data_IF_528642603068
#
_entry.id   IF_528642603068
#
_cell.length_a   1.000
_cell.length_b   1.000
_cell.length_c   1.000
_cell.angle_alpha   90.00
_cell.angle_beta   90.00
_cell.angle_gamma   90.00
#
_symmetry.space_group_name_H-M   'P 1'
#
loop_
_entity.id
_entity.type
_entity.pdbx_description
1 polymer ?
#
# COMPACT_ATOMS: atom_id res chain seq x y z
N UNK A 1 -27.21 6.67 -20.44
CA UNK A 1 -25.91 7.26 -20.22
C UNK A 1 -25.31 8.07 -19.23
N UNK A 2 -24.97 7.27 -18.17
CA UNK A 2 -24.73 7.59 -17.40
C UNK A 2 -23.30 8.76 -16.74
N UNK A 3 -23.41 9.85 -16.88
CA UNK A 3 -22.54 11.45 -17.06
C UNK A 3 -21.16 10.90 -16.74
N UNK A 4 -20.15 10.72 -17.42
CA UNK A 4 -18.46 10.15 -17.27
C UNK A 4 -18.18 11.20 -16.07
N UNK A 5 -18.40 11.95 -16.09
CA UNK A 5 -17.94 13.42 -15.36
C UNK A 5 -18.46 13.15 -13.68
N UNK A 6 -19.83 12.65 -13.74
CA UNK A 6 -20.47 12.53 -12.38
C UNK A 6 -20.25 11.66 -11.52
N UNK A 7 -19.48 9.96 -12.60
CA UNK A 7 -18.60 8.78 -12.04
C UNK A 7 -16.92 9.36 -11.68
N UNK A 8 -16.63 10.53 -11.99
CA UNK A 8 -15.26 11.24 -11.47
C UNK A 8 -15.39 12.06 -10.01
N UNK A 9 -16.60 12.75 -9.88
CA UNK A 9 -16.81 13.43 -8.89
C UNK A 9 -17.06 12.46 -7.70
N UNK A 10 -17.31 11.21 -7.75
CA UNK A 10 -17.74 10.63 -6.51
C UNK A 10 -16.56 9.01 -6.90
N UNK A 11 -15.25 9.31 -7.59
CA UNK A 11 -14.05 8.49 -7.14
C UNK A 11 -13.52 8.01 -5.84
N UNK A 12 -13.44 6.78 -5.84
CA UNK A 12 -12.73 6.37 -4.42
C UNK A 12 -11.84 5.81 -4.62
N UNK A 13 -10.53 6.14 -4.39
CA UNK A 13 -9.42 5.21 -4.18
C UNK A 13 -8.78 5.14 -3.11
N UNK A 14 -8.93 3.24 -2.95
CA UNK A 14 -8.67 2.72 -1.64
C UNK A 14 -7.34 2.06 -1.68
N UNK A 15 -5.89 2.82 -0.50
CA UNK A 15 -4.78 2.09 -0.28
C UNK A 15 -4.89 0.99 0.67
N UNK A 16 -4.64 0.21 0.80
CA UNK A 16 -4.33 -0.63 1.86
C UNK A 16 -3.02 -1.22 1.84
N UNK A 17 -2.45 -0.44 2.93
CA UNK A 17 -1.33 -1.52 3.58
C UNK A 17 -1.46 -2.24 4.50
N UNK A 18 -0.03 -3.19 4.31
CA UNK A 18 -0.19 -4.72 4.51
C UNK A 18 -1.00 -5.59 3.77
N UNK A 19 -1.41 -5.45 2.42
CA UNK A 19 -2.25 -6.29 2.08
C UNK A 19 -2.47 -7.66 1.99
N UNK A 20 -1.34 -8.43 2.56
CA UNK A 20 -1.15 -9.65 3.04
C UNK A 20 -2.42 -9.92 3.97
N UNK A 21 -2.66 -9.66 5.21
CA UNK A 21 -3.36 -9.50 6.06
C UNK A 21 -5.06 -9.02 5.70
N UNK A 22 -4.87 -8.87 4.54
CA UNK A 22 -7.09 -8.54 3.85
C UNK A 22 -6.78 -9.34 2.95
N UNK A 23 -5.93 -9.30 2.30
CA UNK A 23 -6.48 -10.79 0.89
C UNK A 23 -4.59 -11.59 1.03
N UNK A 24 -4.94 -12.41 2.09
CA UNK A 24 -3.70 -14.05 2.20
C UNK A 24 -3.19 -14.46 1.28
N UNK A 25 -2.72 -14.88 0.58
CA UNK A 25 -2.34 -15.86 -0.13
C UNK A 25 -2.86 -17.45 -0.24
N UNK A 26 -2.73 -17.79 1.10
CA UNK A 26 -3.06 -19.40 1.05
C UNK A 26 -4.19 -19.24 2.48
N UNK A 27 -5.03 -18.38 2.80
CA UNK A 27 -6.55 -18.36 3.31
C UNK A 27 -7.56 -17.71 2.59
N UNK A 28 -8.55 -18.41 2.66
CA UNK A 28 -9.81 -17.72 2.27
C UNK A 28 -10.37 -16.59 3.34
N UNK A 29 -10.87 -15.51 2.52
CA UNK A 29 -11.22 -14.61 3.49
C UNK A 29 -12.84 -13.87 2.77
N UNK A 30 -13.30 -13.24 3.55
CA UNK A 30 -14.68 -12.49 3.00
C UNK A 30 -13.86 -10.88 2.31
N UNK A 31 -12.63 -10.16 3.40
CA UNK A 31 -12.10 -9.48 2.77
C UNK A 31 -11.67 -9.22 1.15
N UNK A 32 -10.52 -10.50 1.21
CA UNK A 32 -9.58 -11.25 0.15
C UNK A 32 -10.89 -11.26 -0.98
N UNK A 33 -12.19 -11.76 -0.65
CA UNK A 33 -13.18 -12.24 -2.11
C UNK A 33 -13.26 -10.61 -2.51
N UNK A 34 -13.69 -9.47 -1.32
CA UNK A 34 -14.12 -8.17 -1.68
C UNK A 34 -13.10 -7.43 -2.58
N UNK A 35 -11.52 -7.77 -1.96
CA UNK A 35 -10.50 -7.53 -2.76
C UNK A 35 -10.51 -7.80 -4.22
N UNK A 36 -10.66 -8.98 -4.34
CA UNK A 36 -10.69 -9.57 -5.68
C UNK A 36 -11.90 -8.89 -6.96
N UNK A 37 -13.10 -8.69 -6.10
CA UNK A 37 -13.85 -8.18 -7.18
C UNK A 37 -13.79 -7.10 -7.00
N UNK A 38 -13.41 -6.00 -6.41
CA UNK A 38 -13.03 -4.44 -6.70
C UNK A 38 -11.85 -4.48 -7.25
N UNK A 39 -10.41 -5.62 -7.58
CA UNK A 39 -9.91 -5.31 -8.46
C UNK A 39 -10.18 -5.62 -9.85
N UNK A 40 -11.07 -6.42 -10.13
CA UNK A 40 -11.69 -6.86 -11.22
C UNK A 40 -12.46 -5.90 -11.54
N UNK A 41 -13.69 -5.19 -10.98
CA UNK A 41 -14.42 -4.32 -11.50
C UNK A 41 -14.58 -3.02 -10.83
N UNK A 42 -14.23 -2.56 -9.72
CA UNK A 42 -14.25 -1.48 -8.98
C UNK A 42 -14.26 -0.23 -10.51
N UNK A 43 -13.02 -0.14 -11.42
CA UNK A 43 -13.03 0.60 -12.30
C UNK A 43 -14.54 1.06 -13.05
N UNK A 44 -15.64 -0.04 -12.62
CA UNK A 44 -16.82 0.36 -13.52
C UNK A 44 -17.55 0.99 -12.38
N UNK A 45 -17.57 1.38 -10.95
CA UNK A 45 -18.21 1.94 -10.06
C UNK A 45 -17.26 3.17 -9.24
N UNK A 46 -16.37 3.44 -10.31
CA UNK A 46 -15.56 4.87 -9.53
C UNK A 46 -14.68 4.59 -8.84
N UNK A 47 -14.27 3.01 -8.71
CA UNK A 47 -13.56 2.61 -7.30
C UNK A 47 -11.57 2.38 -7.72
N UNK A 48 -11.15 2.58 -6.97
CA UNK A 48 -9.08 2.48 -7.18
C UNK A 48 -8.81 2.00 -6.32
N UNK A 49 -7.90 1.05 -6.45
CA UNK A 49 -7.82 -0.17 -5.31
C UNK A 49 -5.78 0.10 -5.64
N UNK A 50 -4.75 0.25 -4.55
CA UNK A 50 -3.73 -0.07 -4.48
C UNK A 50 -3.33 -0.78 -3.36
N UNK A 51 -2.48 -2.09 -3.46
CA UNK A 51 -2.05 -3.14 -2.24
C UNK A 51 -0.87 -2.22 -2.24
N UNK A 52 -0.57 -2.52 -1.25
CA UNK A 52 1.26 -2.39 -0.64
C UNK A 52 1.37 -3.39 0.32
N UNK A 53 2.35 -3.78 0.07
CA UNK A 53 2.97 -5.29 0.97
C UNK A 53 4.55 -5.31 0.69
N UNK A 54 5.10 -5.50 1.99
CA UNK A 54 6.72 -5.75 1.78
C UNK A 54 6.83 -7.15 2.10
N UNK A 55 5.60 -8.15 1.42
CA UNK A 55 6.27 -9.58 1.25
C UNK A 55 4.94 -9.98 -0.22
N UNK A 56 5.37 -9.78 -1.24
CA UNK A 56 4.03 -10.34 -1.87
C UNK A 56 3.81 -11.61 -2.24
N UNK A 57 4.61 -12.31 -1.82
CA UNK A 57 4.88 -13.79 -1.75
C UNK A 57 3.25 -14.25 -0.97
N UNK A 58 2.75 -12.98 0.00
CA UNK A 58 1.77 -13.67 1.02
C UNK A 58 0.57 -13.13 0.82
N UNK A 59 0.72 -11.76 -0.15
CA UNK A 59 -1.09 -11.62 -0.94
C UNK A 59 -1.02 -12.66 -2.17
N UNK A 60 -2.46 -12.34 -2.40
CA UNK A 60 -3.38 -13.37 -2.91
C UNK A 60 -2.93 -13.38 -4.58
N UNK A 61 -2.59 -14.01 -5.26
CA UNK A 61 -1.96 -14.21 -6.87
C UNK A 61 -3.24 -13.30 -7.82
N UNK A 62 -4.11 -13.66 -7.30
CA UNK A 62 -5.67 -12.96 -8.33
C UNK A 62 -5.52 -11.95 -7.83
N UNK A 63 -5.44 -11.35 -6.78
CA UNK A 63 -5.63 -9.86 -6.92
C UNK A 63 -4.52 -9.05 -6.97
N UNK A 64 -3.23 -9.85 -7.29
CA UNK A 64 -2.03 -9.11 -7.96
C UNK A 64 -1.72 -9.25 -9.09
N UNK A 65 -2.59 -10.01 -9.94
CA UNK A 65 -2.26 -10.79 -11.52
C UNK A 65 -3.84 -9.63 -12.15
N UNK A 66 -4.42 -9.06 -11.57
CA UNK A 66 -5.66 -7.98 -11.32
C UNK A 66 -5.08 -6.52 -11.58
N UNK A 67 -3.61 -6.38 -10.67
CA UNK A 67 -3.17 -4.77 -10.58
C UNK A 67 -2.57 -4.37 -12.56
N UNK A 68 -3.54 -3.51 -12.69
CA UNK A 68 -3.07 -2.96 -13.91
C UNK A 68 -1.43 -2.31 -14.12
N UNK A 69 -1.17 -2.10 -12.60
CA UNK A 69 0.28 -1.48 -12.52
C UNK A 69 1.08 -1.49 -11.24
N UNK A 70 2.14 -1.92 -11.80
CA UNK A 70 3.24 -2.35 -10.45
C UNK A 70 4.01 -1.48 -10.19
N UNK A 71 4.73 -1.07 -8.64
CA UNK A 71 5.75 -0.26 -8.33
C UNK A 71 6.69 -1.16 -7.81
N UNK A 72 7.42 -1.60 -8.14
CA UNK A 72 8.39 -2.89 -7.67
C UNK A 72 9.83 -2.19 -6.99
N UNK A 73 9.76 -2.10 -5.42
CA UNK A 73 11.22 -1.55 -4.87
C UNK A 73 11.94 -2.98 -4.57
N UNK A 74 12.85 -2.91 -4.11
CA UNK A 74 14.10 -3.76 -3.62
C UNK A 74 13.73 -4.61 -2.98
N UNK A 75 13.72 -6.23 -3.76
CA UNK A 75 13.30 -6.93 -3.20
C UNK A 75 13.98 -7.93 -3.41
N UNK A 76 14.47 -8.75 -1.94
CA UNK A 76 15.63 -9.70 -1.95
C UNK A 76 14.93 -10.81 -1.85
N UNK A 77 14.06 -10.98 -1.56
CA UNK A 77 13.80 -12.71 -1.48
C UNK A 77 13.46 -13.54 -2.73
N UNK A 78 13.60 -14.50 -3.22
CA UNK A 78 13.81 -15.39 -4.08
C UNK A 78 11.96 -15.74 -4.39
N UNK A 79 11.77 -16.44 -3.50
CA UNK A 79 9.93 -15.97 -3.72
C UNK A 79 9.15 -15.31 -3.91
N UNK A 80 9.51 -13.79 -3.26
CA UNK A 80 8.49 -12.75 -3.73
C UNK A 80 9.07 -12.38 -5.07
N UNK A 81 10.18 -12.36 -5.41
CA UNK A 81 10.14 -12.35 -6.91
C UNK A 81 9.64 -13.11 -8.23
N UNK A 82 9.49 -14.63 -7.21
CA UNK A 82 8.85 -15.36 -8.49
C UNK A 82 7.59 -15.01 -8.60
N UNK A 83 6.53 -14.89 -7.62
CA UNK A 83 5.31 -14.65 -6.93
C UNK A 83 5.02 -13.49 -7.74
N UNK A 84 5.50 -11.91 -7.89
CA UNK A 84 5.45 -10.80 -8.72
C UNK A 84 5.50 -11.00 -10.08
N UNK A 85 6.76 -12.20 -10.36
CA UNK A 85 6.77 -12.43 -12.29
C UNK A 85 5.73 -13.14 -12.23
N UNK A 86 5.14 -14.05 -11.88
CA UNK A 86 3.85 -14.86 -12.27
C UNK A 86 2.80 -13.95 -12.09
N UNK A 87 2.55 -12.82 -11.28
CA UNK A 87 1.29 -12.08 -11.57
C UNK A 87 1.35 -10.68 -12.57
N UNK A 88 2.88 -11.06 -13.66
CA UNK A 88 3.20 -10.04 -14.05
C UNK A 88 3.79 -10.36 -15.55
N UNK A 89 2.86 -10.30 -16.50
CA UNK A 89 3.62 -10.78 -18.11
C UNK A 89 4.78 -10.33 -18.75
N UNK A 90 5.06 -8.88 -18.27
CA UNK A 90 5.40 -7.79 -18.55
C UNK A 90 6.97 -8.18 -17.89
N UNK A 91 7.06 -8.51 -16.68
CA UNK A 91 8.24 -8.58 -15.94
C UNK A 91 9.24 -9.42 -16.22
N UNK A 92 9.94 -9.29 -17.39
CA UNK A 92 11.20 -9.99 -17.37
C UNK A 92 12.46 -10.68 -16.44
N UNK A 93 13.02 -11.87 -17.00
CA UNK A 93 13.70 -12.29 -16.05
C UNK A 93 15.43 -11.21 -16.07
N UNK A 94 15.59 -10.42 -16.73
CA UNK A 94 16.58 -9.45 -16.42
C UNK A 94 16.18 -8.76 -15.40
N UNK A 95 14.71 -7.97 -15.43
CA UNK A 95 14.69 -7.42 -14.61
C UNK A 95 14.39 -7.44 -13.22
N UNK A 96 13.99 -8.74 -13.23
CA UNK A 96 13.64 -10.00 -12.09
C UNK A 96 15.17 -9.67 -11.08
N UNK A 97 16.42 -10.28 -12.02
CA UNK A 97 17.44 -10.00 -11.80
C UNK A 97 18.20 -8.97 -11.18
N UNK A 98 17.32 -7.81 -11.35
CA UNK A 98 18.10 -6.34 -10.80
C UNK A 98 17.56 -6.31 -9.41
N UNK A 99 16.06 -6.62 -9.26
CA UNK A 99 15.58 -6.17 -8.16
C UNK A 99 15.97 -6.44 -6.96
N UNK A 100 17.16 -7.32 -6.65
CA UNK A 100 18.25 -7.27 -4.71
C UNK A 100 18.61 -6.14 -5.00
N UNK A 101 19.03 -5.55 -6.46
CA UNK A 101 20.23 -4.51 -6.24
C UNK A 101 19.62 -2.84 -6.67
N UNK A 102 18.50 -2.73 -6.39
CA UNK A 102 17.76 -1.32 -6.10
C UNK A 102 18.52 -0.86 -4.77
N UNK A 103 18.50 0.95 -5.39
CA UNK A 103 19.09 1.54 -4.02
C UNK A 103 17.93 2.34 -3.49
N UNK A 104 17.71 2.98 -2.29
CA UNK A 104 16.95 3.61 -1.86
C UNK A 104 16.05 4.85 -3.05
N UNK A 105 15.10 4.25 -3.09
CA UNK A 105 14.24 5.84 -3.82
C UNK A 105 13.93 5.17 -5.47
N UNK A 106 15.08 3.62 -5.83
CA UNK A 106 14.67 3.13 -6.81
C UNK A 106 13.36 2.33 -7.07
N UNK A 107 13.22 2.02 -8.03
CA UNK A 107 11.77 1.26 -7.98
C UNK A 107 11.93 1.18 -10.01
N UNK A 108 11.34 -0.62 -10.16
CA UNK A 108 10.89 -0.85 -11.48
C UNK A 108 9.22 -0.59 -11.54
N UNK A 109 8.76 0.32 -12.78
CA UNK A 109 7.58 0.86 -12.89
C UNK A 109 6.96 -0.23 -14.25
N UNK A 110 5.77 -0.63 -13.92
CA UNK A 110 5.35 -1.60 -15.21
C UNK A 110 3.64 -1.58 -15.18
N UNK A 111 2.99 -1.63 -16.33
CA UNK A 111 2.21 -1.69 -16.36
C UNK A 111 1.72 -0.25 -17.52
N UNK A 112 -0.02 -0.07 -17.16
CA UNK A 112 -0.66 1.03 -18.04
C UNK A 112 -0.02 2.43 -17.81
N UNK A 113 0.77 2.46 -16.80
CA UNK A 113 1.48 4.13 -16.48
C UNK A 113 2.74 3.98 -17.27
N UNK A 114 3.39 2.88 -17.62
CA UNK A 114 4.46 2.90 -18.30
C UNK A 114 4.75 2.07 -19.35
N UNK A 115 4.80 2.43 -20.55
CA UNK A 115 4.81 1.82 -21.82
C UNK A 115 5.52 0.40 -22.12
N UNK A 116 6.70 0.75 -21.06
CA UNK A 116 7.73 -0.28 -20.86
C UNK A 116 7.58 -0.55 -19.33
N UNK A 117 8.01 -1.64 -19.16
CA UNK A 117 9.38 -1.95 -17.84
C UNK A 117 10.19 -1.33 -17.80
N UNK A 118 10.20 0.10 -16.38
CA UNK A 118 11.40 1.12 -16.73
C UNK A 118 11.45 1.30 -15.09
N UNK A 119 13.03 0.89 -15.22
CA UNK A 119 13.69 1.52 -14.18
C UNK A 119 13.66 3.12 -13.47
N UNK A 120 13.08 3.50 -12.31
CA UNK A 120 13.44 4.58 -12.01
C UNK A 120 14.04 5.20 -10.59
N UNK A 121 14.18 6.73 -10.79
CA UNK A 121 14.59 7.03 -9.62
C UNK A 121 13.02 7.81 -9.13
N UNK A 122 12.64 7.54 -7.66
CA UNK A 122 11.92 8.51 -7.28
C UNK A 122 12.40 9.72 -6.45
N UNK A 123 11.44 10.68 -6.62
CA UNK A 123 12.34 11.93 -6.04
C UNK A 123 11.98 11.96 -4.65
N UNK A 124 12.98 12.32 -3.00
CA UNK A 124 12.59 12.54 -2.47
C UNK A 124 11.45 13.77 -2.11
N UNK A 125 10.43 13.31 -1.46
CA UNK A 125 9.70 14.41 -0.97
C UNK A 125 9.79 14.91 0.57
N UNK A 126 9.51 16.51 -0.22
CA UNK A 126 10.37 17.30 1.12
C UNK A 126 9.41 18.16 1.83
N UNK A 127 8.38 17.07 1.46
CA UNK A 127 6.51 17.73 2.33
C UNK A 127 7.29 17.39 4.09
N UNK A 128 6.39 17.91 4.53
CA UNK A 128 5.82 17.02 6.18
C UNK A 128 5.43 15.92 5.87
N UNK A 129 6.54 14.60 6.70
CA UNK A 129 6.23 13.65 7.23
C UNK A 129 5.32 13.43 7.86
N UNK A 130 3.87 13.04 8.17
CA UNK A 130 2.66 12.82 9.20
C UNK A 130 3.10 11.49 9.15
N UNK A 131 3.98 11.23 10.03
CA UNK A 131 4.39 9.46 10.58
C UNK A 131 5.80 9.44 11.37
N UNK A 132 6.21 10.82 11.81
CA UNK A 132 7.45 10.16 12.97
C UNK A 132 6.56 9.19 13.83
N UNK A 133 7.05 8.05 13.83
CA UNK A 133 6.96 7.38 15.08
C UNK A 133 6.62 8.10 16.89
N UNK A 134 5.09 8.18 16.84
CA UNK A 134 4.47 8.75 18.30
C UNK A 134 5.51 8.47 19.44
N UNK A 135 5.91 9.21 20.27
CA UNK A 135 6.81 8.93 21.39
C UNK A 135 5.60 8.76 21.79
N UNK A 136 5.48 7.29 22.07
CA UNK A 136 4.41 6.82 23.41
C UNK A 136 4.96 7.24 24.31
N UNK A 137 6.17 7.12 24.80
CA UNK A 137 6.82 7.74 26.10
C UNK A 137 6.06 9.24 26.39
N UNK A 138 6.68 9.78 25.41
CA UNK A 138 6.04 11.01 25.72
C UNK A 138 4.37 11.51 25.64
N UNK A 139 3.80 10.87 24.63
CA UNK A 139 2.40 10.73 24.64
C UNK A 139 1.72 10.59 26.25
N UNK A 140 1.91 9.64 26.95
CA UNK A 140 2.01 9.16 28.34
C UNK A 140 2.15 9.91 29.32
N UNK A 141 3.10 10.67 29.46
CA UNK A 141 3.97 11.41 30.25
C UNK A 141 3.13 12.66 30.16
N UNK A 142 2.66 13.16 29.38
CA UNK A 142 1.72 14.15 29.04
C UNK A 142 -0.20 14.29 29.75
N UNK A 143 -0.25 12.97 29.17
CA UNK A 143 -1.69 12.49 30.09
C UNK A 143 -1.40 12.17 31.68
N UNK A 144 -0.28 12.15 32.04
CA UNK A 144 -0.50 11.60 33.73
C UNK A 144 -0.18 12.92 33.70
N UNK A 145 0.36 13.86 33.33
CA UNK A 145 0.69 15.81 33.90
C UNK A 145 -0.54 16.04 33.65
N UNK A 146 -1.75 16.12 32.79
CA UNK A 146 -3.12 16.50 32.29
C UNK A 146 -4.05 15.85 34.22
N UNK A 147 -3.54 14.66 34.01
CA UNK A 147 -4.63 13.93 34.91
C UNK A 147 -4.37 14.61 36.57
N UNK A 148 -2.80 14.71 37.01
CA UNK A 148 -2.27 15.35 38.00
C UNK A 148 -2.78 16.34 38.12
N UNK A 149 -2.71 17.42 37.29
CA UNK A 149 -3.45 19.24 36.92
C UNK A 149 -4.67 19.10 37.40
N UNK A 150 -5.92 18.23 36.59
CA UNK A 150 -6.92 18.15 36.98
C UNK A 150 -7.33 17.77 38.20
N UNK A 151 -6.16 16.80 38.92
CA UNK A 151 -6.82 16.61 40.42
C UNK A 151 -5.95 17.27 41.41
N UNK A 152 -5.17 18.22 40.96
CA UNK A 152 -5.08 19.66 41.81
C UNK A 152 -6.04 20.62 41.70
N UNK A 153 -6.60 20.75 40.68
CA UNK A 153 -7.43 22.00 40.69
C UNK A 153 -9.20 21.75 40.73
N UNK A 154 -9.45 20.60 41.47
CA UNK A 154 -10.41 19.49 42.32
C UNK A 154 -9.87 19.93 43.64
N UNK A 155 -9.27 19.39 43.92
CA UNK A 155 -8.60 19.76 45.61
C UNK A 155 -8.32 21.32 46.13
N UNK A 156 -8.24 22.43 45.27
CA UNK A 156 -8.14 23.85 45.47
C UNK A 156 -9.89 24.48 45.29
N UNK A 157 -10.71 23.92 45.36
CA UNK A 157 -11.85 24.52 45.36
C UNK A 157 -13.35 23.55 45.79
N UNK A 158 -12.51 22.74 47.00
CA UNK A 158 -13.22 22.21 48.15
C UNK A 158 -12.31 22.80 49.57
#
# INVERSE_FOLDING_TARGET
SGNKEELMDNSVFFILEEAHILAPNRRDSDSKRWIQRVAREGRKFGLGLCLVSQSPKTVDHDALSQMNNMIILRLVEPEDQRHVQSASESLSKDLIDQLPSLNVGEAIVLGLMSKVPTLVKIDEFKGRRHGDDMDIVSYFKNINKKEENRRFSTLAFS
#
